data_IF_618303937077
#
_entry.id   IF_618303937077
#
_cell.length_a   1.000
_cell.length_b   1.000
_cell.length_c   1.000
_cell.angle_alpha   90.00
_cell.angle_beta   90.00
_cell.angle_gamma   90.00
#
_symmetry.space_group_name_H-M   'P 1'
#
loop_
_entity.id
_entity.type
_entity.pdbx_description
1 polymer ?
#
# COMPACT_ATOMS: atom_id res chain seq x y z
N UNK A 1 -4.92 -18.78 -21.33
CA UNK A 1 -4.26 -17.34 -20.45
C UNK A 1 -3.99 -17.57 -19.67
N UNK A 2 -2.66 -17.17 -19.25
CA UNK A 2 -1.91 -16.99 -17.74
C UNK A 2 -2.62 -16.07 -16.71
N UNK A 3 -3.63 -16.24 -15.68
CA UNK A 3 -3.59 -15.52 -14.64
C UNK A 3 -2.47 -14.79 -14.03
N UNK A 4 -2.34 -13.61 -13.54
CA UNK A 4 -1.57 -12.32 -12.60
C UNK A 4 -1.21 -13.24 -11.64
N UNK A 5 0.19 -13.66 -11.13
CA UNK A 5 0.39 -14.15 -10.19
C UNK A 5 0.77 -13.19 -9.23
N UNK A 6 0.87 -13.03 -8.03
CA UNK A 6 1.26 -11.42 -7.07
C UNK A 6 2.36 -11.00 -8.00
N UNK A 7 3.51 -11.92 -7.67
CA UNK A 7 4.75 -11.37 -7.79
C UNK A 7 4.78 -10.79 -9.44
N UNK A 8 4.00 -11.26 -10.65
CA UNK A 8 3.00 -10.62 -12.14
C UNK A 8 3.01 -9.63 -11.58
N UNK A 9 1.91 -9.08 -10.71
CA UNK A 9 0.51 -7.34 -10.59
C UNK A 9 2.30 -7.20 -10.00
N UNK A 10 2.98 -7.25 -8.84
CA UNK A 10 3.99 -6.66 -8.40
C UNK A 10 5.14 -5.99 -9.68
N UNK A 11 5.75 -7.21 -10.75
CA UNK A 11 6.71 -6.37 -11.79
C UNK A 11 5.77 -5.94 -12.30
N UNK A 12 4.44 -5.97 -12.93
CA UNK A 12 3.86 -5.06 -13.87
C UNK A 12 3.89 -3.51 -13.12
N UNK A 13 3.16 -3.90 -11.70
CA UNK A 13 3.40 -2.34 -11.34
C UNK A 13 4.75 -1.60 -11.28
N UNK A 14 6.17 -2.67 -10.97
CA UNK A 14 7.22 -2.04 -11.13
C UNK A 14 7.76 -1.61 -12.72
N UNK A 15 6.74 -2.23 -13.93
CA UNK A 15 7.41 -2.19 -15.52
C UNK A 15 6.25 -0.71 -15.45
N UNK A 16 5.23 -0.64 -15.00
CA UNK A 16 4.52 0.75 -15.36
C UNK A 16 5.21 1.50 -14.73
N UNK A 17 5.85 1.40 -13.38
CA UNK A 17 6.16 2.86 -12.66
C UNK A 17 7.83 3.00 -13.50
N UNK A 18 8.68 1.99 -14.12
CA UNK A 18 9.34 2.31 -14.89
C UNK A 18 9.64 3.22 -16.31
N UNK A 19 8.60 2.49 -17.27
CA UNK A 19 8.14 3.13 -18.43
C UNK A 19 7.56 4.40 -18.30
N UNK A 20 6.58 4.86 -17.03
CA UNK A 20 6.48 5.85 -16.61
C UNK A 20 7.11 7.35 -16.50
N UNK A 21 8.59 6.79 -16.33
CA UNK A 21 9.80 7.61 -15.82
C UNK A 21 10.05 8.04 -14.74
N UNK A 22 9.82 7.37 -13.46
CA UNK A 22 9.98 7.49 -11.87
C UNK A 22 11.26 7.93 -12.09
N UNK A 23 11.41 9.34 -11.71
CA UNK A 23 13.28 9.79 -11.66
C UNK A 23 13.32 11.21 -12.75
N UNK A 24 11.92 11.67 -12.99
CA UNK A 24 11.80 12.18 -14.04
C UNK A 24 10.86 13.12 -14.01
N UNK A 25 10.41 14.08 -13.15
CA UNK A 25 10.23 15.23 -12.38
C UNK A 25 8.56 15.63 -13.00
N UNK A 26 8.75 15.32 -14.19
CA UNK A 26 7.47 16.45 -15.09
C UNK A 26 6.27 15.38 -15.64
N UNK A 27 6.21 14.16 -15.22
CA UNK A 27 5.59 13.29 -16.62
C UNK A 27 4.58 11.59 -15.91
N UNK A 28 4.30 12.44 -14.47
CA UNK A 28 3.54 11.23 -13.86
C UNK A 28 1.98 11.36 -14.49
N UNK A 29 1.78 11.20 -15.50
CA UNK A 29 0.60 11.22 -15.92
C UNK A 29 -0.23 10.49 -15.15
N UNK A 30 -2.04 10.79 -14.79
CA UNK A 30 -3.11 9.54 -14.30
C UNK A 30 -2.97 7.97 -14.88
N UNK A 31 -2.86 7.41 -14.08
CA UNK A 31 -2.69 5.68 -14.87
C UNK A 31 -4.84 5.12 -14.69
N UNK A 32 -5.26 5.29 -16.32
CA UNK A 32 -6.27 5.23 -16.74
C UNK A 32 -6.27 3.50 -16.50
N UNK A 33 -7.61 3.67 -16.13
CA UNK A 33 -8.02 1.58 -15.61
C UNK A 33 -7.91 0.92 -16.95
N UNK A 34 -7.58 1.55 -18.05
CA UNK A 34 -7.57 0.89 -19.12
C UNK A 34 -6.22 0.62 -19.15
N UNK A 35 -5.01 1.21 -18.85
CA UNK A 35 -3.59 1.18 -19.23
C UNK A 35 -3.64 -0.43 -18.08
N UNK A 36 -3.72 -0.13 -17.07
CA UNK A 36 -3.71 -1.29 -15.75
C UNK A 36 -4.06 -2.81 -16.64
N UNK A 37 -5.39 -3.00 -17.03
CA UNK A 37 -6.67 -3.72 -17.69
C UNK A 37 -5.07 -4.07 -18.79
N UNK A 38 -5.09 -2.79 -19.86
CA UNK A 38 -3.71 -3.44 -20.84
C UNK A 38 -2.30 -4.34 -20.76
N UNK A 39 -1.62 -3.41 -19.26
CA UNK A 39 -0.57 -4.39 -18.54
C UNK A 39 -0.64 -5.68 -18.21
N UNK A 40 -2.03 -5.96 -17.60
CA UNK A 40 -2.12 -7.21 -17.15
C UNK A 40 -2.41 -8.32 -18.22
N UNK A 41 -3.04 -7.90 -19.27
CA UNK A 41 -3.49 -8.54 -20.33
C UNK A 41 -1.76 -8.84 -21.39
N UNK A 42 -1.01 -7.71 -21.53
CA UNK A 42 0.39 -7.77 -21.96
C UNK A 42 0.93 -8.87 -21.45
N UNK A 43 1.16 -8.83 -19.97
CA UNK A 43 1.97 -9.63 -19.51
C UNK A 43 1.87 -10.94 -19.46
N UNK A 44 0.39 -11.11 -19.25
CA UNK A 44 -0.28 -12.35 -19.65
C UNK A 44 -0.28 -12.80 -21.00
N UNK A 45 0.13 -12.25 -22.10
CA UNK A 45 0.72 -12.88 -23.35
C UNK A 45 2.05 -13.10 -23.55
N UNK A 46 3.12 -12.47 -22.35
CA UNK A 46 4.75 -12.91 -22.48
C UNK A 46 4.59 -14.25 -22.35
N UNK A 47 5.09 -14.98 -23.06
CA UNK A 47 5.84 -16.22 -23.37
C UNK A 47 6.38 -16.77 -22.01
N UNK A 48 6.86 -15.34 -21.07
CA UNK A 48 8.04 -15.62 -20.07
C UNK A 48 7.60 -15.15 -18.73
N UNK A 49 6.09 -15.39 -18.77
CA UNK A 49 5.42 -15.76 -17.52
C UNK A 49 5.65 -17.16 -16.92
N UNK A 50 6.62 -17.59 -16.40
CA UNK A 50 7.12 -18.69 -15.57
C UNK A 50 6.09 -18.96 -14.33
N UNK A 51 4.81 -19.50 -14.45
CA UNK A 51 4.61 -19.43 -13.41
C UNK A 51 5.38 -20.28 -12.54
N UNK A 52 5.94 -19.88 -11.78
CA UNK A 52 7.14 -20.06 -10.48
C UNK A 52 6.53 -21.23 -9.77
N UNK A 53 7.03 -22.42 -9.53
CA UNK A 53 6.23 -23.72 -9.24
C UNK A 53 5.90 -23.60 -7.56
N UNK A 54 5.93 -22.58 -6.71
CA UNK A 54 5.34 -22.32 -5.47
C UNK A 54 4.30 -20.99 -5.61
N UNK A 55 3.48 -20.35 -6.26
CA UNK A 55 3.05 -18.95 -6.17
C UNK A 55 1.84 -19.24 -6.03
N UNK A 56 1.18 -18.10 -5.43
CA UNK A 56 -0.31 -18.05 -4.91
C UNK A 56 -0.71 -17.05 -6.18
N UNK A 57 -2.04 -17.69 -7.02
CA UNK A 57 -2.42 -16.99 -7.64
C UNK A 57 -3.82 -15.81 -7.21
N UNK A 58 -3.81 -14.86 -7.31
CA UNK A 58 -4.84 -13.93 -7.12
C UNK A 58 -5.70 -13.31 -8.46
N UNK A 59 -6.90 -13.11 -8.29
CA UNK A 59 -7.93 -13.15 -9.68
C UNK A 59 -9.10 -12.42 -9.19
N UNK A 60 -9.25 -12.05 -9.97
CA UNK A 60 -11.08 -11.18 -9.96
C UNK A 60 -12.08 -12.96 -9.97
N UNK A 61 -13.49 -13.04 -9.69
CA UNK A 61 -13.82 -13.96 -9.82
C UNK A 61 -14.98 -14.32 -11.14
N UNK A 62 -14.54 -13.03 -12.16
CA UNK A 62 -14.47 -13.21 -13.61
C UNK A 62 -13.12 -13.99 -14.18
N UNK A 63 -12.03 -13.43 -13.39
CA UNK A 63 -11.23 -14.16 -14.00
C UNK A 63 -10.71 -15.96 -13.96
N UNK A 64 -11.25 -16.22 -12.69
CA UNK A 64 -11.23 -17.60 -12.40
C UNK A 64 -12.62 -18.09 -13.27
N UNK A 65 -12.84 -17.74 -14.16
CA UNK A 65 -13.98 -18.58 -14.62
C UNK A 65 -13.32 -20.01 -15.51
N UNK A 66 -14.29 -20.87 -15.88
CA UNK A 66 -13.29 -22.12 -16.20
C UNK A 66 -12.06 -22.54 -15.94
N UNK A 67 -11.50 -21.78 -15.23
CA UNK A 67 -10.01 -22.64 -13.94
C UNK A 67 -11.12 -23.35 -12.90
N UNK A 68 -10.18 -24.59 -12.60
CA UNK A 68 -10.44 -24.80 -11.29
C UNK A 68 -8.73 -24.75 -10.40
N UNK A 69 -9.24 -25.33 -8.83
CA UNK A 69 -7.83 -25.18 -8.23
C UNK A 69 -8.61 -26.21 -6.91
N UNK A 70 -7.17 -26.00 -6.24
CA UNK A 70 -6.96 -27.33 -5.06
C UNK A 70 -7.86 -26.64 -4.16
N UNK A 71 -7.44 -25.54 -3.62
CA UNK A 71 -7.66 -25.10 -2.79
C UNK A 71 -8.13 -23.50 -3.52
N UNK A 72 -9.21 -22.54 -2.86
CA UNK A 72 -9.39 -21.45 -3.20
C UNK A 72 -9.81 -20.83 -1.97
N UNK A 73 -9.75 -19.60 -1.79
CA UNK A 73 -9.65 -18.45 -0.91
C UNK A 73 -10.49 -17.31 -1.44
N UNK A 74 -11.68 -17.66 -1.23
CA UNK A 74 -12.58 -16.09 -1.71
C UNK A 74 -12.93 -15.33 -0.97
N UNK A 75 -12.71 -13.62 -1.15
CA UNK A 75 -12.94 -12.78 -0.33
C UNK A 75 -14.65 -12.12 -1.08
N UNK A 76 -15.52 -12.29 -0.15
CA UNK A 76 -16.86 -12.57 -0.66
C UNK A 76 -17.44 -10.76 -0.14
N UNK A 77 -16.27 -9.50 -0.37
CA UNK A 77 -17.01 -8.36 -0.18
C UNK A 77 -16.75 -7.85 -1.93
N UNK A 78 -17.82 -6.51 -1.59
CA UNK A 78 -18.18 -6.04 -3.23
C UNK A 78 -18.87 -6.74 -3.98
N UNK A 79 -19.32 -7.68 -3.78
CA UNK A 79 -20.94 -7.74 -4.49
C UNK A 79 -21.79 -7.06 -4.46
N UNK A 80 -22.27 -6.63 -5.10
CA UNK A 80 -23.73 -5.42 -5.83
C UNK A 80 -24.90 -6.65 -5.35
N UNK A 81 -25.16 -5.97 -4.67
CA UNK A 81 -26.84 -6.44 -3.73
C UNK A 81 -27.99 -5.29 -4.40
N UNK A 82 -27.92 -4.64 -5.55
CA UNK A 82 -28.90 -3.95 -6.19
C UNK A 82 -29.98 -4.77 -6.97
N UNK A 83 -31.15 -4.21 -6.95
CA UNK A 83 -32.25 -5.83 -7.34
C UNK A 83 -31.73 -6.07 -8.76
N UNK A 84 -31.52 -5.32 -9.50
CA UNK A 84 -31.41 -5.32 -11.15
C UNK A 84 -29.51 -6.09 -11.68
N UNK A 85 -29.00 -6.06 -10.54
CA UNK A 85 -27.48 -6.68 -10.53
C UNK A 85 -27.27 -8.34 -9.46
N UNK A 86 -28.51 -8.53 -8.28
CA UNK A 86 -28.03 -9.38 -7.49
C UNK A 86 -28.15 -10.61 -8.18
N UNK A 87 -28.86 -11.14 -9.33
CA UNK A 87 -28.93 -12.08 -9.53
C UNK A 87 -27.84 -12.75 -10.44
N UNK A 88 -27.07 -12.06 -11.12
CA UNK A 88 -25.75 -12.35 -12.04
C UNK A 88 -24.54 -12.16 -11.04
N UNK A 89 -24.83 -11.47 -10.11
CA UNK A 89 -23.56 -11.06 -8.86
C UNK A 89 -23.88 -12.82 -7.76
N UNK A 90 -24.91 -12.96 -7.52
CA UNK A 90 -25.51 -14.37 -7.19
C UNK A 90 -24.48 -15.57 -8.12
N UNK A 91 -24.90 -15.67 -9.18
CA UNK A 91 -23.98 -16.48 -10.49
C UNK A 91 -22.86 -16.04 -10.02
N UNK A 92 -21.97 -15.25 -10.15
CA UNK A 92 -20.53 -14.93 -10.20
C UNK A 92 -19.70 -15.79 -8.73
N UNK A 93 -20.79 -15.17 -7.72
CA UNK A 93 -20.30 -15.58 -6.34
C UNK A 93 -20.64 -17.31 -6.18
N UNK A 94 -21.53 -17.86 -6.72
CA UNK A 94 -21.53 -19.68 -7.10
C UNK A 94 -20.70 -20.24 -7.92
N UNK A 95 -19.74 -19.46 -9.09
CA UNK A 95 -18.81 -19.67 -9.91
C UNK A 95 -17.82 -19.66 -9.23
N UNK A 96 -17.50 -18.87 -8.15
CA UNK A 96 -16.01 -18.45 -7.89
C UNK A 96 -16.36 -19.39 -6.61
N UNK A 97 -17.38 -19.74 -6.00
CA UNK A 97 -16.78 -21.10 -5.09
C UNK A 97 -17.04 -22.02 -5.51
N UNK A 98 -17.44 -22.70 -6.72
CA UNK A 98 -17.41 -23.98 -7.36
C UNK A 98 -15.80 -23.83 -8.29
N UNK A 99 -15.05 -23.16 -7.98
CA UNK A 99 -13.50 -23.34 -8.45
C UNK A 99 -13.19 -23.98 -7.51
N UNK A 100 -13.43 -24.59 -7.03
CA UNK A 100 -12.63 -24.98 -5.69
C UNK A 100 -12.84 -26.73 -5.43
N UNK A 101 -11.73 -27.67 -5.91
CA UNK A 101 -11.71 -28.92 -5.87
C UNK A 101 -12.14 -29.55 -4.46
N UNK A 102 -10.77 -29.49 -3.43
CA UNK A 102 -11.00 -29.99 -2.18
C UNK A 102 -11.23 -28.94 -1.12
N UNK A 103 -11.04 -27.47 -1.06
CA UNK A 103 -11.60 -26.98 -0.07
C UNK A 103 -11.55 -25.68 -0.47
N UNK A 104 -12.64 -24.87 0.47
CA UNK A 104 -13.46 -23.60 -0.41
C UNK A 104 -12.82 -22.86 1.24
N UNK A 105 -12.27 -21.76 1.46
CA UNK A 105 -12.28 -20.86 2.17
C UNK A 105 -12.74 -19.44 1.94
N UNK A 106 -14.21 -19.10 2.48
CA UNK A 106 -14.38 -17.89 2.25
C UNK A 106 -14.61 -16.91 3.62
N UNK A 107 -13.96 -15.70 2.89
CA UNK A 107 -13.42 -14.59 4.48
C UNK A 107 -14.31 -13.26 3.41
N UNK A 108 -15.09 -12.46 4.69
CA UNK A 108 -15.14 -11.33 4.49
C UNK A 108 -15.00 -10.45 5.61
N UNK A 109 -14.96 -8.79 5.17
CA UNK A 109 -14.13 -7.57 6.02
C UNK A 109 -16.28 -7.27 6.67
N UNK A 110 -17.10 -6.97 5.40
CA UNK A 110 -18.39 -6.86 6.07
C UNK A 110 -19.60 -7.83 5.47
N UNK A 111 -20.46 -7.51 6.18
CA UNK A 111 -21.60 -8.30 5.86
C UNK A 111 -21.87 -8.68 4.65
N UNK A 112 -21.80 -10.09 4.24
CA UNK A 112 -21.86 -10.94 3.16
C UNK A 112 -23.21 -11.18 3.00
N UNK A 113 -24.15 -10.80 2.36
CA UNK A 113 -25.50 -11.64 1.94
C UNK A 113 -25.46 -13.12 1.88
N UNK A 114 -24.73 -12.84 0.33
CA UNK A 114 -24.35 -14.67 -0.27
C UNK A 114 -23.58 -15.71 0.81
N UNK A 115 -22.45 -14.81 1.47
CA UNK A 115 -22.26 -15.69 2.58
C UNK A 115 -23.27 -16.36 3.98
N UNK A 116 -24.17 -15.18 4.25
CA UNK A 116 -25.00 -15.51 4.85
C UNK A 116 -26.09 -16.50 4.23
N UNK A 117 -26.39 -16.43 3.12
CA UNK A 117 -27.66 -17.18 2.22
C UNK A 117 -26.81 -18.72 2.46
N UNK A 118 -25.37 -19.02 1.71
CA UNK A 118 -24.65 -20.03 1.75
C UNK A 118 -24.25 -20.73 2.84
N UNK A 119 -24.41 -20.13 4.45
CA UNK A 119 -23.97 -20.82 5.17
C UNK A 119 -23.20 -21.78 5.20
N UNK A 120 -21.89 -21.43 5.04
CA UNK A 120 -20.65 -21.75 5.09
C UNK A 120 -20.28 -22.12 6.46
N UNK A 121 -19.69 -23.28 6.86
CA UNK A 121 -18.99 -23.81 7.90
C UNK A 121 -18.09 -22.97 8.42
N UNK A 122 -18.39 -22.09 10.03
CA UNK A 122 -17.23 -21.24 10.40
C UNK A 122 -15.89 -22.00 10.46
N UNK A 123 -14.61 -21.63 10.22
CA UNK A 123 -13.51 -22.08 10.34
C UNK A 123 -13.12 -21.80 11.70
N UNK A 124 -12.49 -22.43 12.73
CA UNK A 124 -12.20 -21.88 14.31
C UNK A 124 -11.39 -21.02 14.21
N UNK A 125 -11.19 -19.78 14.76
CA UNK A 125 -10.35 -19.21 14.73
C UNK A 125 -9.29 -19.00 15.62
N UNK A 126 -9.52 -20.11 16.57
CA UNK A 126 -8.60 -20.72 17.86
C UNK A 126 -7.49 -21.92 16.91
N UNK A 127 -7.92 -22.23 15.51
CA UNK A 127 -6.82 -23.25 14.91
C UNK A 127 -6.15 -22.65 13.85
N UNK A 128 -6.03 -21.32 13.93
CA UNK A 128 -5.64 -20.72 13.27
C UNK A 128 -4.07 -20.26 14.13
N UNK A 129 -2.51 -20.93 13.71
CA UNK A 129 -1.59 -20.86 14.49
C UNK A 129 -0.96 -19.37 14.38
N UNK A 130 -1.64 -17.88 13.85
CA UNK A 130 -1.12 -17.00 13.73
C UNK A 130 -2.49 -16.09 14.43
N UNK A 131 -1.80 -15.43 15.02
CA UNK A 131 -2.77 -14.13 15.84
C UNK A 131 -2.56 -13.44 14.70
N UNK A 132 -3.99 -12.65 14.07
CA UNK A 132 -4.50 -11.31 13.51
C UNK A 132 -3.69 -10.21 13.82
N UNK A 133 -2.87 -9.28 12.98
CA UNK A 133 -2.33 -8.21 13.39
C UNK A 133 -3.53 -7.15 14.14
N UNK A 134 -3.34 -6.68 15.21
CA UNK A 134 -4.64 -5.91 15.85
C UNK A 134 -4.55 -4.65 15.19
N UNK A 135 -3.32 -3.82 14.58
CA UNK A 135 -3.15 -2.56 14.14
C UNK A 135 -2.46 -2.64 12.69
N UNK A 136 -2.76 -2.25 12.00
CA UNK A 136 -2.55 -2.58 10.39
C UNK A 136 -2.48 -0.98 10.07
N UNK A 137 -1.33 -0.73 9.32
CA UNK A 137 -1.85 0.78 8.25
C UNK A 137 -0.78 1.05 7.38
N UNK A 138 -0.81 1.22 6.69
CA UNK A 138 -0.50 1.31 5.10
C UNK A 138 -0.54 2.92 4.55
N UNK A 139 0.81 3.21 4.06
CA UNK A 139 0.34 4.37 3.34
C UNK A 139 1.70 5.12 2.58
N UNK A 140 1.38 5.81 1.42
CA UNK A 140 2.51 5.82 0.30
C UNK A 140 2.38 7.56 0.52
N UNK A 141 3.27 8.47 1.17
CA UNK A 141 3.39 9.36 0.75
C UNK A 141 4.27 10.12 -0.09
N UNK A 142 3.42 11.72 -0.66
CA UNK A 142 3.18 12.33 -1.59
C UNK A 142 4.02 13.12 -1.24
N UNK A 143 4.93 13.94 -2.08
CA UNK A 143 5.70 15.51 -1.71
C UNK A 143 4.30 16.19 -1.34
N UNK A 144 3.46 16.42 -1.39
CA UNK A 144 2.48 17.49 -0.31
C UNK A 144 2.86 17.04 0.69
N UNK A 145 2.75 15.80 1.06
CA UNK A 145 2.46 15.45 2.83
C UNK A 145 3.82 15.70 3.34
N UNK A 146 5.16 16.27 2.85
CA UNK A 146 6.33 16.82 3.13
C UNK A 146 6.37 18.50 3.09
N UNK A 147 6.74 19.04 3.82
CA UNK A 147 7.07 20.38 4.19
C UNK A 147 8.34 20.45 3.55
N UNK A 148 8.52 20.86 2.04
CA UNK A 148 9.18 21.30 1.44
C UNK A 148 10.26 22.04 1.36
N UNK A 149 10.20 23.38 2.18
CA UNK A 149 10.55 24.15 2.19
C UNK A 149 11.12 24.46 3.76
N UNK A 150 10.85 22.99 4.69
CA UNK A 150 11.87 22.60 5.50
C UNK A 150 13.66 23.09 5.59
N UNK A 151 14.32 23.62 6.19
CA UNK A 151 16.04 23.69 6.14
C UNK A 151 16.65 22.50 6.49
N UNK A 152 16.49 21.33 7.16
CA UNK A 152 16.75 20.30 7.48
C UNK A 152 16.83 19.39 6.05
N UNK A 153 15.68 19.53 5.10
CA UNK A 153 15.91 18.47 3.84
C UNK A 153 17.51 18.99 3.29
N UNK A 154 16.98 20.53 2.49
CA UNK A 154 18.48 21.45 2.18
C UNK A 154 19.43 21.37 2.97
N UNK A 155 19.63 21.20 3.93
CA UNK A 155 21.27 20.91 4.73
C UNK A 155 21.60 19.35 4.27
N UNK A 156 20.89 18.88 4.41
CA UNK A 156 21.60 17.33 4.02
C UNK A 156 21.29 16.52 3.50
N UNK A 157 21.09 17.57 1.56
CA UNK A 157 21.25 16.71 0.90
C UNK A 157 22.16 15.52 0.14
N UNK A 158 23.80 15.65 0.81
CA UNK A 158 24.34 14.79 0.63
C UNK A 158 23.79 13.36 1.29
N UNK A 159 23.30 13.32 2.55
CA UNK A 159 22.26 11.88 2.54
C UNK A 159 21.43 11.79 1.45
N UNK A 160 20.38 12.66 1.49
CA UNK A 160 19.34 12.36 0.72
C UNK A 160 19.41 11.31 -0.55
N UNK A 161 20.33 12.60 -1.39
CA UNK A 161 21.04 11.85 -2.61
C UNK A 161 21.31 10.41 -3.18
N UNK A 162 21.69 10.06 -1.74
CA UNK A 162 22.41 8.81 -1.40
C UNK A 162 20.91 7.01 -0.89
N UNK A 163 19.98 7.80 -0.91
CA UNK A 163 18.77 7.12 -0.45
C UNK A 163 18.48 6.52 -1.56
N UNK A 164 17.77 5.30 -1.54
CA UNK A 164 16.92 4.66 -2.62
C UNK A 164 15.70 4.14 -1.77
N UNK A 165 14.68 3.45 -3.01
CA UNK A 165 13.67 3.10 -2.67
C UNK A 165 13.75 1.61 -1.68
N UNK A 166 13.09 1.75 -0.31
CA UNK A 166 13.34 0.54 0.79
C UNK A 166 13.83 0.76 1.32
N UNK A 167 15.34 1.62 1.49
CA UNK A 167 16.11 1.99 2.39
C UNK A 167 14.92 2.71 3.92
N UNK A 168 15.66 1.97 4.99
CA UNK A 168 14.54 2.48 5.84
C UNK A 168 15.31 3.32 6.62
N UNK A 169 14.31 4.05 6.99
CA UNK A 169 14.59 5.77 7.74
C UNK A 169 13.05 5.57 8.90
N UNK A 170 13.13 6.74 9.62
CA UNK A 170 12.54 6.67 10.65
C UNK A 170 11.35 8.56 11.06
N UNK A 171 10.44 8.38 12.15
CA UNK A 171 9.58 8.79 11.85
C UNK A 171 9.47 8.94 13.39
N UNK A 172 9.99 10.39 13.74
CA UNK A 172 10.09 10.93 15.08
C UNK A 172 9.81 12.26 15.68
N UNK A 173 9.38 11.93 16.65
CA UNK A 173 8.16 13.53 17.00
C UNK A 173 9.06 14.35 17.32
N UNK A 174 8.93 15.76 16.93
CA UNK A 174 9.62 17.18 17.29
C UNK A 174 9.79 17.27 18.79
N UNK A 175 10.54 18.49 19.42
CA UNK A 175 10.43 18.29 20.29
C UNK A 175 9.51 18.81 21.15
N UNK A 176 8.50 19.27 20.29
CA UNK A 176 6.91 19.80 20.96
C UNK A 176 5.97 19.07 20.83
N UNK A 177 6.40 17.93 20.74
CA UNK A 177 5.54 17.04 20.36
C UNK A 177 4.38 17.33 19.12
N UNK A 178 4.72 18.11 17.96
CA UNK A 178 3.17 18.83 17.67
C UNK A 178 3.71 18.61 15.98
N UNK A 179 4.68 17.80 15.63
CA UNK A 179 4.97 17.00 14.22
C UNK A 179 5.99 16.01 14.31
N UNK A 180 6.00 15.17 13.25
CA UNK A 180 7.28 14.38 12.81
C UNK A 180 7.99 14.95 11.88
N UNK A 181 9.36 14.27 12.62
CA UNK A 181 10.69 15.24 11.44
C UNK A 181 11.03 13.49 10.90
N UNK A 182 11.66 13.72 9.65
CA UNK A 182 12.17 12.42 8.97
C UNK A 182 13.54 12.28 9.26
N UNK A 183 14.10 11.14 9.66
CA UNK A 183 15.23 11.06 10.39
C UNK A 183 16.02 9.82 9.64
N UNK A 184 17.03 10.05 9.24
CA UNK A 184 18.02 9.35 8.61
C UNK A 184 18.90 8.65 10.02
N UNK A 185 18.97 7.87 10.88
CA UNK A 185 20.10 7.17 11.92
C UNK A 185 19.08 8.69 12.66
N UNK A 186 20.22 9.47 13.08
CA UNK A 186 20.82 11.13 13.93
C UNK A 186 20.25 12.20 13.82
N UNK A 187 20.19 12.16 11.96
CA UNK A 187 20.17 13.10 11.16
C UNK A 187 18.74 13.67 10.41
N UNK A 188 18.24 14.83 10.26
CA UNK A 188 17.17 15.40 10.22
C UNK A 188 16.78 15.39 8.85
N UNK A 189 16.32 14.40 7.99
CA UNK A 189 16.69 14.91 6.26
C UNK A 189 15.10 15.27 6.26
N UNK A 190 13.85 15.52 6.93
CA UNK A 190 13.01 15.70 6.55
C UNK A 190 11.54 16.44 7.48
N UNK A 191 10.79 16.71 7.24
CA UNK A 191 9.65 17.03 7.89
C UNK A 191 8.26 16.82 7.32
N UNK A 192 7.25 16.16 8.16
CA UNK A 192 5.90 16.05 7.51
C UNK A 192 5.22 17.37 7.43
N UNK A 193 4.36 18.00 6.82
CA UNK A 193 3.39 19.05 6.46
C UNK A 193 2.26 18.52 7.17
N UNK A 194 1.82 19.71 7.72
CA UNK A 194 0.64 19.89 8.48
C UNK A 194 -1.04 19.06 8.32
N UNK A 195 -0.92 19.31 7.10
CA UNK A 195 -1.72 18.08 6.94
C UNK A 195 -1.87 16.69 6.67
N UNK A 196 -0.52 16.53 6.18
CA UNK A 196 -0.16 14.91 6.74
C UNK A 196 -0.05 14.79 8.07
N UNK A 197 0.17 15.19 9.28
CA UNK A 197 0.19 15.32 10.59
C UNK A 197 -1.28 15.21 10.77
N UNK A 198 -2.47 15.76 10.09
CA UNK A 198 -3.89 16.22 10.23
C UNK A 198 -3.99 14.28 10.23
N UNK A 199 -4.07 14.09 9.32
CA UNK A 199 -4.40 12.98 8.50
C UNK A 199 -3.93 11.30 9.49
N UNK A 200 -2.48 11.47 9.96
CA UNK A 200 -1.81 10.49 10.75
C UNK A 200 -2.97 10.60 11.81
N UNK A 201 -3.30 12.01 12.28
CA UNK A 201 -3.88 11.70 14.01
C UNK A 201 -5.01 10.99 13.88
N UNK A 202 -6.23 11.19 12.32
CA UNK A 202 -7.25 10.76 12.16
C UNK A 202 -7.12 9.18 12.24
N UNK A 203 -5.85 8.20 12.66
CA UNK A 203 -5.66 7.14 12.62
C UNK A 203 -4.56 6.79 13.84
N UNK A 204 -5.42 8.13 14.65
CA UNK A 204 -4.90 7.73 15.94
C UNK A 204 -3.36 7.06 16.24
N UNK A 205 -2.19 7.99 15.09
CA UNK A 205 -1.16 8.15 15.03
C UNK A 205 -0.41 9.24 15.69
N UNK A 206 -0.43 10.16 16.92
CA UNK A 206 -0.09 11.33 17.28
C UNK A 206 1.68 11.34 17.60
N UNK A 207 2.16 12.26 17.43
CA UNK A 207 3.33 12.39 17.72
C UNK A 207 3.91 12.67 19.27
N UNK A 208 4.57 12.35 19.52
CA UNK A 208 4.69 11.71 20.66
C UNK A 208 4.45 11.01 21.56
N UNK A 209 3.49 10.26 21.08
CA UNK A 209 2.51 9.43 21.85
C UNK A 209 3.04 8.20 20.78
N UNK A 210 2.71 7.98 19.71
CA UNK A 210 2.90 7.06 18.70
C UNK A 210 4.12 6.84 18.58
N UNK A 211 5.17 5.64 18.37
CA UNK A 211 6.19 5.24 18.14
C UNK A 211 6.54 3.84 17.43
N UNK A 212 7.24 4.49 16.09
CA UNK A 212 7.42 3.81 14.63
C UNK A 212 8.24 2.75 15.38
N UNK A 213 8.15 1.45 14.43
CA UNK A 213 9.61 0.93 15.08
C UNK A 213 9.88 0.13 13.68
N UNK A 214 11.07 0.38 14.32
CA UNK A 214 12.51 -0.38 12.97
C UNK A 214 11.57 -0.95 12.01
N UNK A 215 12.11 -0.35 10.53
CA UNK A 215 11.23 -1.08 9.22
C UNK A 215 9.92 -0.76 8.76
N UNK A 216 9.14 -0.18 9.68
CA UNK A 216 7.52 0.79 9.76
C UNK A 216 7.58 1.41 8.74
N UNK A 217 8.68 2.50 8.38
CA UNK A 217 8.80 3.33 7.80
C UNK A 217 10.14 3.63 6.71
N UNK A 218 9.76 3.58 4.80
CA UNK A 218 11.51 3.15 4.40
C UNK A 218 10.68 4.50 3.51
N UNK A 219 12.12 4.61 2.90
CA UNK A 219 11.66 5.13 1.32
C UNK A 219 11.13 4.89 0.63
N UNK A 220 10.02 5.58 -0.16
CA UNK A 220 9.20 5.73 -0.82
C UNK A 220 10.32 5.81 -2.50
N UNK A 221 10.41 7.19 -2.49
CA UNK A 221 11.16 7.76 -3.52
C UNK A 221 12.49 9.13 -3.08
N UNK A 222 13.03 9.55 -3.85
CA UNK A 222 13.54 10.65 -3.54
C UNK A 222 12.85 11.66 -4.46
N UNK A 223 12.39 12.42 -4.30
CA UNK A 223 11.58 13.32 -5.39
C UNK A 223 12.21 14.87 -5.21
N UNK A 224 12.94 15.37 -6.39
CA UNK A 224 13.87 16.56 -6.93
C UNK A 224 12.36 17.27 -6.96
N UNK A 225 12.96 18.75 -6.22
CA UNK A 225 11.66 19.60 -5.72
C UNK A 225 12.56 21.12 -6.72
N UNK A 226 12.01 21.60 -7.62
CA UNK A 226 11.99 22.69 -8.26
C UNK A 226 11.62 23.83 -7.43
N UNK A 227 12.10 25.07 -6.89
CA UNK A 227 11.58 26.32 -6.44
C UNK A 227 11.40 27.46 -8.54
N UNK A 228 10.76 27.87 -8.69
CA UNK A 228 10.63 28.25 -10.13
C UNK A 228 9.85 29.57 -9.86
N UNK A 229 10.69 30.73 -10.33
CA UNK A 229 9.84 32.51 -10.32
C UNK A 229 8.72 32.27 -10.93
N UNK A 230 7.26 32.61 -10.26
CA UNK A 230 5.88 32.31 -10.71
C UNK A 230 5.79 33.48 -11.71
N UNK A 231 6.74 34.46 -11.94
CA UNK A 231 6.91 35.60 -12.89
C UNK A 231 7.13 35.64 -14.32
N UNK A 232 9.02 34.88 -13.59
CA UNK A 232 10.17 35.16 -14.90
C UNK A 232 10.16 33.40 -15.21
N UNK A 233 9.24 32.48 -15.01
CA UNK A 233 9.75 31.14 -15.03
C UNK A 233 11.37 30.49 -14.90
N UNK A 234 11.80 31.49 -14.46
CA UNK A 234 13.28 31.04 -14.21
C UNK A 234 13.53 30.04 -12.67
N UNK A 235 14.44 29.17 -13.26
CA UNK A 235 14.36 28.19 -11.80
C UNK A 235 15.47 29.32 -10.40
N UNK A 236 14.83 29.41 -9.34
CA UNK A 236 15.19 29.89 -8.27
C UNK A 236 16.19 29.39 -7.84
N UNK A 237 15.77 28.05 -7.28
CA UNK A 237 16.64 26.84 -6.34
C UNK A 237 16.41 25.23 -6.41
N UNK A 238 17.00 24.50 -6.52
CA UNK A 238 16.36 23.23 -6.27
C UNK A 238 17.32 22.21 -5.34
N UNK A 239 16.45 21.39 -4.95
CA UNK A 239 16.80 20.35 -3.63
C UNK A 239 15.99 19.01 -3.71
N UNK A 240 16.64 18.24 -3.18
CA UNK A 240 15.97 16.86 -3.16
C UNK A 240 15.21 16.40 -1.74
N UNK A 241 13.97 15.93 -1.63
CA UNK A 241 13.42 15.94 -0.75
C UNK A 241 13.05 14.37 -0.41
N UNK A 242 13.51 13.47 0.55
CA UNK A 242 12.92 12.09 0.96
C UNK A 242 11.05 11.99 0.84
N UNK A 243 10.72 11.16 0.61
CA UNK A 243 9.60 10.94 0.04
C UNK A 243 8.95 9.41 0.97
N UNK A 244 8.41 9.18 2.56
CA UNK A 244 8.42 8.38 2.92
C UNK A 244 7.33 7.39 2.54
N UNK A 245 7.10 5.76 2.62
CA UNK A 245 6.08 5.11 2.65
C UNK A 245 6.25 4.49 4.57
N UNK A 246 5.03 3.76 4.98
CA UNK A 246 4.49 3.52 5.75
C UNK A 246 3.84 2.11 5.42
N UNK A 247 4.51 1.27 6.55
CA UNK A 247 3.68 -0.04 6.86
C UNK A 247 3.70 -0.72 8.30
N UNK A 248 2.72 -0.59 8.95
CA UNK A 248 2.68 -0.93 10.19
C UNK A 248 1.81 -2.19 10.12
N UNK A 249 2.26 -3.51 10.48
CA UNK A 249 1.55 -4.94 10.78
C UNK A 249 2.01 -5.05 12.34
N UNK A 250 1.18 -4.86 13.24
CA UNK A 250 1.36 -5.05 14.67
C UNK A 250 0.62 -6.30 15.23
N UNK A 251 1.06 -7.19 15.81
CA UNK A 251 -0.23 -7.89 16.67
C UNK A 251 -0.98 -7.96 17.97
N UNK A 252 -0.26 -6.69 18.57
CA UNK A 252 -0.90 -5.82 19.22
C UNK A 252 -1.20 -3.84 18.96
N UNK A 253 -2.42 -3.94 19.78
CA UNK A 253 -2.73 -2.24 19.64
C UNK A 253 -1.58 -1.77 20.10
N UNK A 254 -0.60 -1.64 20.66
CA UNK A 254 0.85 -0.97 21.55
C UNK A 254 0.26 0.39 21.31
N UNK A 255 -0.76 0.68 21.80
CA UNK A 255 -0.95 1.78 22.93
C UNK A 255 -0.03 1.95 24.48
N UNK A 256 0.91 1.30 24.73
CA UNK A 256 1.68 1.27 26.04
C UNK A 256 2.65 2.60 25.68
N UNK A 257 2.60 3.27 26.85
CA UNK A 257 2.09 3.55 28.14
C UNK A 257 2.92 4.89 28.49
N UNK A 258 2.13 5.94 28.75
CA UNK A 258 2.80 7.50 29.63
C UNK A 258 1.95 7.20 30.74
N UNK A 259 1.88 6.07 31.15
CA UNK A 259 1.67 6.05 32.75
C UNK A 259 2.87 5.61 33.50
N UNK A 260 3.68 6.49 34.18
CA UNK A 260 4.36 6.14 35.46
C UNK A 260 5.50 6.34 34.95
N UNK A 261 6.35 7.43 34.97
CA UNK A 261 7.82 7.80 34.81
C UNK A 261 7.38 8.88 36.04
N UNK A 262 7.60 9.12 37.68
CA UNK A 262 7.41 10.05 38.38
C UNK A 262 8.49 11.25 38.61
#
# INVERSE_FOLDING_TARGET
MSEPTVKTLIKIAEDIDKERGYGSENLATQIAVSEIITSIYEFNESPDVSIEPNAVLVTSCHGAKGLEFKYVILIADGFDYRQDKIEAERRLFYVAMTRAKEKLIVTHSQDSRFVEEAKPNPYPVEKLPISPPQFVFYADLTPQDINLGFGGSRDNQGIITQLKEGDAIELKATAKGSNWKICHHDQIIGLLSNQAVADLKKRDIYPGIFVFQPGEVAVRNVYHHLEINEVTGELVDSWYVVIPQIRICRLEAVLYSCKQLG
#
